data_IF_340234526514
#
_entry.id   IF_340234526514
#
_cell.length_a   1.000
_cell.length_b   1.000
_cell.length_c   1.000
_cell.angle_alpha   90.00
_cell.angle_beta   90.00
_cell.angle_gamma   90.00
#
_symmetry.space_group_name_H-M   'P 1'
#
loop_
_entity.id
_entity.type
_entity.pdbx_description
1 polymer ?
#
# COMPACT_ATOMS: atom_id res chain seq x y z
N UNK A 1 12.80 -9.20 1.21
CA UNK A 1 12.10 -8.18 0.36
C UNK A 1 12.21 -8.44 -0.52
N UNK A 2 11.18 -8.43 -1.51
CA UNK A 2 11.10 -8.46 -3.27
C UNK A 2 11.51 -6.96 -3.96
N UNK A 3 12.00 -7.33 -5.15
CA UNK A 3 12.83 -6.40 -5.49
C UNK A 3 11.69 -4.90 -5.79
N UNK A 4 10.15 -5.59 -6.42
CA UNK A 4 9.28 -5.00 -6.51
C UNK A 4 8.61 -4.02 -4.71
N UNK A 5 8.48 -4.43 -3.68
CA UNK A 5 8.61 -4.26 -2.32
C UNK A 5 9.49 -2.81 -2.06
N UNK A 6 11.00 -3.24 -2.62
CA UNK A 6 11.81 -2.02 -2.20
C UNK A 6 11.50 -1.05 -2.75
N UNK A 7 11.05 -1.36 -4.46
CA UNK A 7 10.30 0.16 -4.99
C UNK A 7 9.37 0.32 -4.71
N UNK A 8 8.51 -0.29 -4.09
CA UNK A 8 6.80 0.30 -3.86
C UNK A 8 7.51 0.97 -2.54
N UNK A 9 8.72 0.52 -1.88
CA UNK A 9 8.90 1.02 -0.08
C UNK A 9 9.61 2.77 -0.40
N UNK A 10 10.49 2.92 -1.88
CA UNK A 10 11.36 3.83 -1.99
C UNK A 10 10.14 4.77 -2.37
N UNK A 11 9.34 4.24 -3.33
CA UNK A 11 8.20 5.55 -3.82
C UNK A 11 7.47 5.90 -2.53
N UNK A 12 7.15 5.27 -1.86
CA UNK A 12 6.07 5.61 -0.75
C UNK A 12 6.72 6.54 -0.05
N UNK A 13 7.84 6.70 0.71
CA UNK A 13 9.03 7.21 1.47
C UNK A 13 9.43 8.30 0.77
N UNK A 14 9.49 8.47 -0.57
CA UNK A 14 9.45 9.84 -1.75
C UNK A 14 8.32 10.82 -1.47
N UNK A 15 6.96 10.03 -1.23
CA UNK A 15 5.60 10.81 -0.57
C UNK A 15 5.88 10.99 0.99
N UNK A 16 7.05 10.95 1.50
CA UNK A 16 6.82 10.69 3.25
C UNK A 16 6.07 9.98 3.85
N UNK A 17 5.26 8.73 2.94
CA UNK A 17 5.14 7.88 4.12
C UNK A 17 6.02 6.56 4.59
N UNK A 18 6.00 6.30 5.58
CA UNK A 18 6.56 5.28 6.31
C UNK A 18 5.85 3.66 7.05
N UNK A 19 6.70 2.92 6.46
CA UNK A 19 5.88 2.10 6.19
C UNK A 19 6.80 0.95 7.39
N UNK A 20 5.92 0.03 7.89
CA UNK A 20 7.41 -1.08 8.33
C UNK A 20 6.78 -2.49 7.45
N UNK A 21 7.69 -3.17 7.43
CA UNK A 21 7.50 -4.55 6.58
C UNK A 21 6.32 -5.20 6.29
N UNK A 22 5.57 -5.43 7.48
CA UNK A 22 4.30 -6.01 7.60
C UNK A 22 3.25 -4.81 6.57
N UNK A 23 2.92 -3.96 7.23
CA UNK A 23 2.30 -2.61 6.63
C UNK A 23 2.54 -2.93 5.22
N UNK A 24 4.16 -2.55 4.40
CA UNK A 24 4.05 -2.43 3.12
C UNK A 24 3.96 -4.09 2.44
N UNK A 25 3.85 -5.04 3.25
CA UNK A 25 3.04 -6.26 2.11
C UNK A 25 1.89 -6.11 2.05
N UNK A 26 1.23 -5.40 3.29
CA UNK A 26 -0.69 -5.28 2.76
C UNK A 26 -0.46 -4.40 1.72
N UNK A 27 -0.12 -3.24 1.32
CA UNK A 27 0.76 -2.49 0.88
C UNK A 27 0.52 -2.81 -0.67
N UNK A 28 1.62 -3.28 -0.65
CA UNK A 28 1.83 -4.61 -2.05
C UNK A 28 0.59 -5.13 -2.52
N UNK A 29 -0.26 -6.25 -1.64
CA UNK A 29 -1.13 -6.63 -1.57
C UNK A 29 -2.46 -6.05 -2.28
N UNK A 30 -2.68 -4.92 -1.93
CA UNK A 30 -3.78 -4.34 -2.33
C UNK A 30 -3.74 -3.46 -3.66
N UNK A 31 -2.33 -3.31 -3.68
CA UNK A 31 -1.95 -2.75 -4.92
C UNK A 31 -2.23 -3.86 -6.10
N UNK A 32 -1.95 -4.84 -6.23
CA UNK A 32 -1.32 -6.07 -7.03
C UNK A 32 -3.21 -6.72 -7.14
N UNK A 33 -4.27 -6.34 -6.00
CA UNK A 33 -5.62 -6.97 -6.38
C UNK A 33 -6.51 -5.64 -7.45
N UNK A 34 -5.58 -3.88 -7.07
CA UNK A 34 -6.32 -3.44 -7.59
C UNK A 34 -6.05 -3.32 -9.38
N UNK A 35 -4.75 -3.62 -9.45
CA UNK A 35 -3.61 -3.51 -11.30
C UNK A 35 -2.60 -4.29 -11.41
N UNK A 36 -2.71 -4.90 -12.42
CA UNK A 36 -1.66 -5.86 -13.25
C UNK A 36 -0.47 -5.07 -13.43
N UNK A 37 -0.50 -3.50 -13.41
CA UNK A 37 0.50 -2.70 -13.47
C UNK A 37 0.64 -1.69 -12.22
N UNK A 38 1.74 -2.11 -11.26
CA UNK A 38 1.65 -1.26 -10.08
C UNK A 38 2.37 0.13 -10.17
N UNK A 39 3.28 -0.31 -11.32
CA UNK A 39 4.21 1.05 -11.48
C UNK A 39 3.74 2.47 -12.34
N UNK A 40 2.42 2.42 -12.78
CA UNK A 40 1.66 3.06 -13.82
C UNK A 40 0.48 4.04 -12.94
N UNK A 41 0.44 3.37 -11.63
CA UNK A 41 -0.29 4.22 -10.56
C UNK A 41 0.44 5.40 -10.55
N UNK A 42 -0.84 6.71 -10.28
CA UNK A 42 -0.65 7.65 -9.95
C UNK A 42 -0.19 8.07 -8.79
N UNK A 43 1.06 8.83 -8.10
CA UNK A 43 1.65 8.57 -6.63
C UNK A 43 0.06 9.11 -5.53
N UNK A 44 -1.12 9.99 -6.17
CA UNK A 44 -2.02 10.07 -5.36
C UNK A 44 -2.94 8.96 -4.95
N UNK A 45 -3.26 7.99 -6.56
CA UNK A 45 -3.88 6.72 -6.16
C UNK A 45 -2.87 5.71 -5.05
N UNK A 46 -1.94 5.69 -5.49
CA UNK A 46 -0.81 4.98 -4.62
C UNK A 46 -0.81 5.68 -3.17
N UNK A 47 -1.13 6.78 -2.65
CA UNK A 47 -1.30 7.39 -1.35
C UNK A 47 -2.65 6.93 -1.00
N UNK A 48 -3.62 7.01 -1.54
CA UNK A 48 -5.24 6.38 -1.00
C UNK A 48 -4.63 4.65 -0.39
N UNK A 49 -4.49 3.78 -1.26
CA UNK A 49 -3.94 2.57 -1.29
C UNK A 49 -3.45 2.91 -0.02
N UNK A 50 -2.04 3.31 0.15
CA UNK A 50 -1.50 2.99 1.55
C UNK A 50 -2.04 3.36 2.27
N UNK A 51 -2.94 4.47 2.29
CA UNK A 51 -3.57 5.26 3.95
C UNK A 51 -5.00 4.31 4.06
N UNK A 52 -5.42 3.29 2.88
CA UNK A 52 -6.67 2.61 3.44
C UNK A 52 -6.01 1.13 3.70
N UNK A 53 -4.79 0.67 3.34
CA UNK A 53 -3.76 -0.48 3.71
C UNK A 53 -3.91 -0.25 5.53
N UNK A 54 -3.37 0.66 5.93
CA UNK A 54 -3.37 1.52 7.38
C UNK A 54 -4.21 1.25 7.94
N UNK A 55 -5.53 2.14 7.43
CA UNK A 55 -6.77 1.90 8.18
C UNK A 55 -7.51 0.53 8.72
N UNK A 56 -6.83 -0.27 7.52
CA UNK A 56 -7.52 -2.00 7.89
C UNK A 56 -7.13 -2.64 8.56
N UNK A 57 -6.10 -2.35 9.42
CA UNK A 57 -4.97 -2.71 10.07
C UNK A 57 -5.88 -2.56 11.72
N UNK A 58 -5.76 -1.32 11.85
CA UNK A 58 -7.04 -0.71 12.47
C UNK A 58 -8.22 -0.53 13.52
N UNK A 59 -8.96 -1.55 12.17
CA UNK A 59 -10.43 -1.91 12.17
C UNK A 59 -10.68 -3.48 12.72
N UNK A 60 -11.08 -3.44 13.43
CA UNK A 60 -11.80 -5.50 13.80
C UNK A 60 -12.42 -5.05 12.90
N UNK A 61 -12.56 -6.01 11.85
CA UNK A 61 -13.62 -6.21 10.84
C UNK A 61 -14.88 -6.54 11.11
N UNK A 62 -15.49 -5.80 11.48
CA UNK A 62 -16.99 -5.43 11.70
C UNK A 62 -17.70 -4.80 10.59
N UNK A 63 -18.22 -5.71 9.82
CA UNK A 63 -19.76 -5.82 9.12
C UNK A 63 -19.94 -4.34 8.64
N UNK A 64 -19.55 -3.54 7.61
CA UNK A 64 -20.41 -3.04 7.27
C UNK A 64 -21.96 -3.51 6.35
N UNK A 65 -22.99 -3.13 7.46
CA UNK A 65 -24.41 -3.38 7.14
C UNK A 65 -25.13 -2.07 7.03
#
# INVERSE_FOLDING_TARGET
MSAHQDALAARLRALGMHFDSEQLQRVEDIVRAATDTPQTLADISLMTIAVEAYRSSNVPMREIV
#
